data_IF_003220574446
#
_entry.id   IF_003220574446
#
_cell.length_a   1.000
_cell.length_b   1.000
_cell.length_c   1.000
_cell.angle_alpha   90.00
_cell.angle_beta   90.00
_cell.angle_gamma   90.00
#
_symmetry.space_group_name_H-M   'P 1'
#
loop_
_entity.id
_entity.type
_entity.pdbx_description
1 polymer ?
#
# COMPACT_ATOMS: atom_id res chain seq x y z
N UNK A 1 -22.17 -5.05 26.60
CA UNK A 1 -23.14 -4.52 26.07
C UNK A 1 -23.68 -3.29 27.28
N UNK A 2 -24.02 -2.23 26.72
CA UNK A 2 -24.55 -0.81 27.63
C UNK A 2 -25.65 -0.76 27.58
N UNK A 3 -26.61 -0.68 28.75
CA UNK A 3 -27.48 -1.32 28.72
C UNK A 3 -28.51 0.48 28.56
N UNK A 4 -28.96 1.28 27.73
CA UNK A 4 -29.33 2.25 27.79
C UNK A 4 -30.75 2.35 28.60
N UNK A 5 -31.84 1.85 28.35
CA UNK A 5 -32.97 1.91 29.19
C UNK A 5 -33.47 0.49 29.19
N UNK A 6 -34.27 0.42 30.56
CA UNK A 6 -34.57 -0.73 30.68
C UNK A 6 -33.97 -2.02 31.66
N UNK A 7 -34.08 -2.95 31.96
CA UNK A 7 -33.57 -3.66 32.86
C UNK A 7 -33.61 -5.47 31.90
N UNK A 8 -31.94 -5.68 31.97
CA UNK A 8 -31.36 -7.04 31.21
C UNK A 8 -31.48 -7.96 32.51
N UNK A 9 -32.04 -9.13 32.06
CA UNK A 9 -31.95 -10.31 33.27
C UNK A 9 -31.65 -11.55 32.44
N UNK A 10 -31.45 -12.25 33.55
CA UNK A 10 -30.38 -13.66 32.75
C UNK A 10 -31.96 -14.51 32.59
N UNK A 11 -32.17 -15.21 31.32
CA UNK A 11 -32.81 -15.69 30.68
C UNK A 11 -33.93 -14.68 29.43
N UNK A 12 -33.80 -13.63 29.14
CA UNK A 12 -34.27 -12.88 28.55
C UNK A 12 -34.02 -13.25 27.27
N UNK A 13 -34.62 -13.17 26.26
CA UNK A 13 -34.12 -13.14 24.78
C UNK A 13 -33.72 -11.93 23.92
N UNK A 14 -32.34 -11.90 23.67
CA UNK A 14 -32.14 -10.79 22.95
C UNK A 14 -31.54 -10.67 21.50
N UNK A 15 -31.96 -9.83 20.94
CA UNK A 15 -31.26 -9.43 19.58
C UNK A 15 -30.52 -8.30 19.41
N UNK A 16 -29.35 -8.90 18.90
CA UNK A 16 -28.07 -7.80 18.98
C UNK A 16 -27.90 -7.58 17.19
N UNK A 17 -28.38 -6.49 16.36
CA UNK A 17 -27.72 -6.40 15.21
C UNK A 17 -28.53 -7.38 14.41
N UNK A 18 -27.65 -8.21 14.13
CA UNK A 18 -27.57 -9.52 13.44
C UNK A 18 -27.92 -11.12 13.70
N UNK A 19 -27.45 -10.46 14.68
CA UNK A 19 -27.32 -11.77 16.79
C UNK A 19 -28.49 -12.00 16.95
N UNK A 20 -28.63 -13.36 17.65
CA UNK A 20 -29.79 -13.27 18.63
C UNK A 20 -29.56 -14.52 19.49
N UNK A 21 -30.08 -14.43 20.61
CA UNK A 21 -29.82 -15.46 21.62
C UNK A 21 -30.40 -15.26 22.98
N UNK A 22 -30.69 -16.76 24.05
CA UNK A 22 -31.42 -16.43 24.94
C UNK A 22 -29.58 -15.65 25.95
N UNK A 23 -30.12 -15.00 27.09
CA UNK A 23 -29.11 -14.32 28.37
C UNK A 23 -28.61 -15.76 28.70
N UNK A 24 -27.49 -16.29 29.42
CA UNK A 24 -27.28 -17.46 29.54
C UNK A 24 -26.72 -17.07 31.30
N UNK A 25 -25.71 -15.93 31.02
CA UNK A 25 -24.87 -15.44 32.41
C UNK A 25 -25.07 -13.95 31.83
N UNK A 26 -25.23 -13.23 32.44
CA UNK A 26 -24.70 -11.57 32.70
C UNK A 26 -23.34 -11.85 33.47
N UNK A 27 -22.34 -11.25 33.24
CA UNK A 27 -20.99 -10.77 34.04
C UNK A 27 -20.35 -9.03 34.20
N UNK A 28 -20.91 -8.13 35.10
CA UNK A 28 -20.17 -7.13 35.34
C UNK A 28 -19.13 -6.81 35.03
N UNK A 29 -18.34 -5.94 35.01
CA UNK A 29 -16.96 -4.71 34.68
C UNK A 29 -16.15 -5.29 36.16
N UNK A 30 -16.59 -5.45 36.99
CA UNK A 30 -15.87 -6.35 38.15
C UNK A 30 -15.22 -7.49 38.17
N UNK A 31 -16.00 -8.14 36.86
CA UNK A 31 -15.93 -10.07 37.01
C UNK A 31 -17.21 -10.22 37.79
N UNK A 32 -17.74 -10.04 38.42
CA UNK A 32 -19.05 -10.81 39.29
C UNK A 32 -20.45 -11.14 38.42
N UNK A 33 -20.53 -12.58 38.63
CA UNK A 33 -21.77 -12.74 38.04
C UNK A 33 -22.75 -11.84 38.58
N UNK A 34 -24.27 -11.20 37.59
CA UNK A 34 -24.95 -10.32 38.01
C UNK A 34 -26.57 -11.60 37.59
N UNK A 35 -27.24 -11.08 38.29
CA UNK A 35 -28.89 -11.65 37.71
C UNK A 35 -29.77 -10.73 36.87
N UNK A 36 -29.61 -9.59 37.22
CA UNK A 36 -30.27 -7.96 36.29
C UNK A 36 -28.98 -7.40 36.27
N UNK A 37 -29.10 -6.33 34.74
CA UNK A 37 -28.51 -5.38 34.79
C UNK A 37 -29.24 -3.85 34.33
N UNK A 38 -29.18 -3.01 34.69
CA UNK A 38 -29.68 -1.67 35.04
C UNK A 38 -28.91 -0.74 33.83
N UNK A 39 -29.98 0.38 33.75
CA UNK A 39 -29.47 1.38 32.86
C UNK A 39 -28.10 1.82 33.20
N UNK A 40 -26.85 2.09 32.51
CA UNK A 40 -25.31 2.97 32.54
C UNK A 40 -24.75 1.64 33.18
N UNK A 41 -25.23 0.37 33.07
CA UNK A 41 -24.36 -0.90 33.63
C UNK A 41 -23.87 -1.45 32.43
N UNK A 42 -22.34 -1.61 32.00
CA UNK A 42 -21.92 -2.18 31.57
C UNK A 42 -22.08 -3.57 31.67
N UNK A 43 -21.77 -4.37 31.00
CA UNK A 43 -22.21 -5.80 30.94
C UNK A 43 -21.72 -6.73 30.09
N UNK A 44 -21.18 -7.84 30.33
CA UNK A 44 -20.86 -9.03 29.05
C UNK A 44 -22.03 -10.33 29.17
N UNK A 45 -22.54 -10.12 28.20
CA UNK A 45 -23.95 -10.63 27.82
C UNK A 45 -23.39 -12.26 27.16
N UNK A 46 -23.26 -13.36 27.84
CA UNK A 46 -23.20 -15.22 27.10
C UNK A 46 -24.48 -15.65 26.81
N UNK A 47 -24.17 -15.99 25.46
CA UNK A 47 -25.83 -16.40 25.16
C UNK A 47 -26.43 -16.30 23.49
N UNK A 48 -25.32 -15.52 22.98
CA UNK A 48 -25.81 -15.18 21.48
C UNK A 48 -24.75 -16.11 20.54
N UNK A 49 -25.62 -16.64 19.64
CA UNK A 49 -25.48 -17.57 18.25
C UNK A 49 -24.21 -16.83 17.77
N UNK A 50 -24.13 -15.71 17.73
CA UNK A 50 -22.48 -15.14 17.38
C UNK A 50 -22.71 -13.76 17.63
N UNK A 51 -20.93 -13.35 17.70
CA UNK A 51 -20.91 -12.07 18.05
C UNK A 51 -21.43 -11.21 17.20
N UNK A 52 -21.97 -10.10 18.24
CA UNK A 52 -22.68 -8.47 17.06
C UNK A 52 -21.84 -7.79 16.64
N UNK A 53 -22.16 -6.68 16.21
CA UNK A 53 -20.82 -6.03 15.34
C UNK A 53 -20.93 -4.41 16.23
N UNK A 54 -19.53 -4.44 16.58
CA UNK A 54 -19.10 -2.87 17.45
C UNK A 54 -20.68 -1.67 17.03
N UNK A 55 -21.29 -1.60 18.44
CA UNK A 55 -22.48 -0.29 17.42
C UNK A 55 -23.72 -0.61 17.61
N UNK A 56 -23.83 -1.96 17.40
CA UNK A 56 -25.45 -2.53 17.10
C UNK A 56 -25.86 -2.34 18.38
N UNK A 57 -26.96 -1.97 18.20
CA UNK A 57 -28.51 -1.59 18.82
C UNK A 57 -28.83 -3.14 19.51
N UNK A 58 -29.37 -3.72 20.40
CA UNK A 58 -29.93 -4.71 21.11
C UNK A 58 -30.97 -4.16 21.91
N UNK A 59 -32.24 -5.82 21.95
CA UNK A 59 -33.46 -4.72 22.49
C UNK A 59 -33.48 -6.56 23.15
N UNK A 60 -34.51 -6.95 23.91
CA UNK A 60 -35.15 -7.55 24.40
C UNK A 60 -36.45 -7.82 23.46
N UNK A 61 -36.92 -9.33 23.65
CA UNK A 61 -38.06 -9.77 22.58
C UNK A 61 -38.50 -10.82 23.15
N UNK A 62 -39.48 -11.29 22.91
CA UNK A 62 -40.83 -11.96 23.78
C UNK A 62 -40.78 -12.74 23.80
N UNK A 63 -40.19 -13.67 22.18
CA UNK A 63 -39.83 -14.83 22.49
C UNK A 63 -39.05 -15.02 20.98
N UNK A 64 -38.47 -16.76 21.21
CA UNK A 64 -37.59 -17.05 20.54
C UNK A 64 -37.78 -16.74 18.84
N UNK A 65 -38.76 -17.64 18.65
CA UNK A 65 -39.41 -17.29 17.17
C UNK A 65 -39.42 -15.68 16.41
N UNK A 66 -39.55 -14.75 17.09
CA UNK A 66 -39.70 -13.66 17.18
C UNK A 66 -38.45 -12.67 16.50
N UNK A 67 -37.23 -13.02 17.80
CA UNK A 67 -35.96 -13.26 17.99
C UNK A 67 -35.30 -13.57 16.55
N UNK A 68 -35.49 -14.68 15.71
CA UNK A 68 -35.29 -15.49 14.57
C UNK A 68 -35.71 -15.11 13.24
N UNK A 69 -36.83 -13.96 13.47
CA UNK A 69 -37.76 -13.64 12.32
C UNK A 69 -37.05 -12.49 11.88
N UNK A 70 -36.85 -11.47 12.79
CA UNK A 70 -35.97 -10.17 13.13
C UNK A 70 -34.58 -10.49 12.50
N UNK A 71 -34.09 -11.42 12.77
CA UNK A 71 -32.67 -11.48 12.35
C UNK A 71 -32.90 -12.21 11.09
N UNK A 72 -33.20 -13.14 11.14
CA UNK A 72 -33.50 -13.50 9.39
C UNK A 72 -33.64 -12.87 8.50
N UNK A 73 -34.66 -11.33 8.65
CA UNK A 73 -35.11 -10.22 7.98
C UNK A 73 -34.09 -9.32 7.87
N UNK A 74 -33.21 -9.21 8.96
CA UNK A 74 -31.90 -8.06 8.76
C UNK A 74 -30.85 -8.63 7.97
N UNK A 75 -30.55 -10.42 7.99
CA UNK A 75 -29.23 -11.25 7.31
C UNK A 75 -30.09 -11.35 6.05
N UNK A 76 -31.45 -10.98 5.59
CA UNK A 76 -31.62 -10.94 4.05
C UNK A 76 -31.45 -9.56 3.98
N UNK A 77 -31.62 -8.77 4.16
CA UNK A 77 -31.44 -7.76 3.82
C UNK A 77 -30.13 -6.83 3.75
N UNK A 78 -29.23 -7.24 4.43
CA UNK A 78 -27.91 -7.12 4.51
C UNK A 78 -27.20 -8.12 3.27
N UNK A 79 -27.50 -9.14 2.94
CA UNK A 79 -27.53 -10.17 1.86
C UNK A 79 -27.59 -9.39 0.16
N UNK A 80 -28.36 -8.80 0.51
CA UNK A 80 -29.41 -8.04 -0.83
C UNK A 80 -28.91 -6.65 -0.95
N UNK A 81 -28.04 -6.38 0.13
CA UNK A 81 -26.81 -5.01 -0.03
C UNK A 81 -25.85 -5.71 -0.80
N UNK A 82 -25.56 -6.50 -0.05
CA UNK A 82 -23.99 -6.73 -0.77
C UNK A 82 -23.54 -7.20 -1.92
N UNK A 83 -25.24 -8.37 -2.27
CA UNK A 83 -25.45 -9.08 -3.43
C UNK A 83 -26.24 -7.97 -4.97
N UNK A 84 -26.63 -6.41 -3.71
CA UNK A 84 -27.21 -6.10 -5.24
C UNK A 84 -26.17 -5.82 -6.20
N UNK A 85 -25.81 -6.36 -7.16
CA UNK A 85 -24.66 -6.63 -8.38
C UNK A 85 -24.98 -4.64 -8.90
N UNK A 86 -24.23 -3.82 -8.54
CA UNK A 86 -23.83 -2.86 -9.42
C UNK A 86 -22.73 -3.73 -10.17
N UNK A 87 -23.79 -3.88 -11.30
CA UNK A 87 -23.48 -4.68 -12.82
C UNK A 87 -22.49 -3.63 -13.01
N UNK A 88 -21.59 -3.60 -12.78
CA UNK A 88 -20.14 -3.41 -13.62
C UNK A 88 -20.46 -3.27 -14.86
N UNK A 89 -21.46 -2.05 -15.53
CA UNK A 89 -21.00 -2.14 -16.78
C UNK A 89 -19.81 -2.60 -17.74
N UNK A 90 -20.15 -3.26 -18.62
CA UNK A 90 -18.73 -3.58 -19.48
C UNK A 90 -17.92 -2.49 -19.20
N UNK A 91 -18.28 -0.65 -19.51
CA UNK A 91 -17.73 0.23 -19.79
C UNK A 91 -16.97 0.63 -18.59
N UNK A 92 -17.78 0.39 -17.18
CA UNK A 92 -16.75 0.57 -15.98
C UNK A 92 -15.53 -1.08 -15.79
N UNK A 93 -15.95 -2.00 -16.47
CA UNK A 93 -14.99 -3.21 -16.39
C UNK A 93 -14.09 -2.44 -17.34
N UNK A 94 -14.17 -1.88 -18.60
CA UNK A 94 -13.17 -1.49 -19.60
C UNK A 94 -12.61 -0.16 -19.09
N UNK A 95 -12.99 1.08 -17.96
CA UNK A 95 -12.74 1.75 -17.68
C UNK A 95 -11.41 1.28 -16.54
N UNK A 96 -11.75 0.44 -15.87
CA UNK A 96 -10.98 -0.04 -14.69
C UNK A 96 -9.15 -1.19 -15.49
N UNK A 97 -9.70 -1.47 -16.75
CA UNK A 97 -8.72 -1.29 -17.54
C UNK A 97 -7.48 -0.54 -18.46
N UNK A 98 -8.45 0.80 -18.56
CA UNK A 98 -7.54 1.76 -19.11
C UNK A 98 -6.39 2.25 -18.03
N UNK A 99 -7.04 2.85 -16.81
CA UNK A 99 -6.52 3.20 -15.94
C UNK A 99 -5.73 2.20 -15.73
N UNK A 100 -3.72 2.41 -16.03
CA UNK A 100 -2.67 0.92 -16.13
C UNK A 100 -3.16 0.96 -14.98
N UNK A 101 -2.78 -1.02 -14.81
CA UNK A 101 -2.59 -1.97 -13.81
C UNK A 101 -2.15 -1.21 -12.54
N UNK A 102 -3.07 -0.89 -11.78
CA UNK A 102 -3.09 -1.22 -10.16
C UNK A 102 -2.60 -2.07 -9.40
N UNK A 103 -1.64 -2.02 -8.43
CA UNK A 103 -0.85 -3.42 -8.17
C UNK A 103 -1.58 -3.15 -6.93
N UNK A 104 -1.71 -4.74 -6.66
CA UNK A 104 -2.94 -4.98 -5.26
C UNK A 104 -1.36 -5.96 -4.62
N UNK A 105 -1.94 -5.78 -3.05
CA UNK A 105 -1.26 -6.53 -2.38
C UNK A 105 -2.33 -6.89 -1.59
N UNK A 106 -2.22 -8.07 -1.77
CA UNK A 106 -3.32 -9.02 -1.01
C UNK A 106 -3.26 -9.50 0.30
N UNK A 107 -3.86 -9.29 1.06
CA UNK A 107 -3.55 -9.31 2.62
C UNK A 107 -4.61 -10.10 3.13
N UNK A 108 -4.60 -10.87 3.96
CA UNK A 108 -5.88 -11.50 5.15
C UNK A 108 -5.76 -11.00 6.72
N UNK A 109 -6.33 -10.31 7.26
CA UNK A 109 -6.84 -9.88 8.80
C UNK A 109 -7.46 -10.96 9.68
N UNK A 110 -6.55 -11.52 10.80
CA UNK A 110 -7.24 -11.74 11.86
C UNK A 110 -7.00 -11.02 13.10
N UNK A 111 -7.91 -10.64 13.88
CA UNK A 111 -8.02 -9.70 14.95
C UNK A 111 -8.68 -10.39 16.09
N UNK A 112 -8.19 -9.91 17.45
CA UNK A 112 -8.83 -10.66 18.63
C UNK A 112 -9.96 -10.34 18.86
N UNK A 113 -10.56 -8.97 18.45
CA UNK A 113 -11.72 -7.92 18.49
C UNK A 113 -12.35 -7.52 17.38
N UNK A 114 -13.04 -7.36 17.20
CA UNK A 114 -13.61 -6.73 15.90
C UNK A 114 -13.31 -5.36 15.64
N UNK A 115 -13.40 -4.53 16.59
CA UNK A 115 -12.63 -2.85 16.78
C UNK A 115 -11.31 -2.99 16.53
N UNK A 116 -10.98 -3.72 16.48
CA UNK A 116 -9.28 -3.87 16.58
C UNK A 116 -9.27 -4.59 14.74
N UNK A 117 -9.85 -5.02 14.45
CA UNK A 117 -10.23 -5.94 12.44
C UNK A 117 -10.71 -4.67 12.01
N UNK A 118 -11.79 -3.83 12.17
CA UNK A 118 -12.08 -2.96 11.54
C UNK A 118 -10.54 -1.45 11.77
N UNK A 119 -10.23 -1.50 12.49
CA UNK A 119 -9.47 -0.03 12.13
C UNK A 119 -7.87 -0.28 11.97
N UNK A 120 -8.06 -1.75 11.68
CA UNK A 120 -6.81 -1.96 10.79
C UNK A 120 -6.85 -2.38 9.35
N UNK A 121 -8.73 -2.72 8.79
CA UNK A 121 -8.95 -2.47 7.71
C UNK A 121 -8.96 -1.19 6.89
N UNK A 122 -9.34 0.08 8.31
CA UNK A 122 -9.43 1.21 7.99
C UNK A 122 -8.27 1.65 7.71
N UNK A 123 -7.34 1.61 8.29
CA UNK A 123 -5.80 2.23 7.81
C UNK A 123 -5.29 1.57 6.67
N UNK A 124 -5.61 0.47 6.61
CA UNK A 124 -5.04 -0.35 5.23
C UNK A 124 -5.72 0.31 3.87
N UNK A 125 -6.70 0.60 4.18
CA UNK A 125 -7.44 1.14 2.73
C UNK A 125 -7.03 3.21 2.42
N UNK A 126 -6.72 3.53 3.61
CA UNK A 126 -6.32 4.58 3.79
C UNK A 126 -4.87 5.13 3.02
N UNK A 127 -4.06 3.67 3.14
CA UNK A 127 -2.39 3.50 2.25
C UNK A 127 -2.61 3.51 1.09
N UNK A 128 -3.93 3.68 0.54
CA UNK A 128 -3.82 2.79 -0.95
C UNK A 128 -3.21 4.56 -1.96
N UNK A 129 -2.84 4.12 -3.35
CA UNK A 129 -2.43 5.31 -3.89
C UNK A 129 -3.55 5.23 -5.62
N UNK A 130 -3.16 6.14 -6.62
CA UNK A 130 -3.44 5.27 -8.18
C UNK A 130 -2.83 4.17 -8.31
N UNK A 131 -1.38 3.84 -7.95
CA UNK A 131 -0.14 3.07 -8.35
C UNK A 131 -0.38 1.53 -7.99
N UNK A 132 -0.46 1.99 -6.25
CA UNK A 132 -1.01 0.74 -5.56
C UNK A 132 -1.61 0.61 -4.74
N UNK A 133 -2.29 -0.42 -4.06
CA UNK A 133 -3.09 -0.05 -2.99
C UNK A 133 -3.25 -1.97 -2.41
N UNK A 134 -4.18 -1.70 -1.34
CA UNK A 134 -4.14 -3.08 -0.53
C UNK A 134 -5.46 -3.69 -0.77
N UNK A 135 -5.46 -5.16 -0.75
CA UNK A 135 -6.63 -5.54 -1.28
C UNK A 135 -6.85 -7.05 0.15
N UNK A 136 -7.64 -6.05 0.88
CA UNK A 136 -8.21 -7.12 1.79
C UNK A 136 -9.19 -8.68 1.42
N UNK A 137 -8.74 -9.31 1.50
CA UNK A 137 -9.30 -10.93 0.74
C UNK A 137 -10.41 -11.28 2.36
N UNK A 138 -9.87 -11.21 3.24
CA UNK A 138 -10.80 -11.79 4.31
C UNK A 138 -10.24 -10.99 5.29
N UNK A 139 -11.42 -10.33 6.53
CA UNK A 139 -11.11 -9.90 7.85
C UNK A 139 -12.09 -10.38 8.57
N UNK A 140 -11.53 -11.15 9.55
CA UNK A 140 -12.16 -11.73 10.49
C UNK A 140 -11.72 -11.72 12.42
N UNK A 141 -12.54 -12.21 13.24
CA UNK A 141 -12.49 -12.34 14.52
C UNK A 141 -11.86 -13.62 14.80
N UNK A 142 -10.83 -13.58 15.96
CA UNK A 142 -10.14 -15.17 16.40
C UNK A 142 -8.81 -15.79 15.78
N UNK A 143 -8.57 -16.40 16.26
CA UNK A 143 -7.47 -17.42 15.66
C UNK A 143 -7.14 -17.38 14.79
N UNK A 144 -5.93 -17.93 13.43
CA UNK A 144 -5.90 -18.41 12.37
C UNK A 144 -6.02 -19.81 12.39
N UNK A 145 -6.52 -20.36 11.24
CA UNK A 145 -7.25 -20.85 10.76
C UNK A 145 -6.44 -21.85 9.50
N UNK A 146 -6.74 -23.23 9.40
CA UNK A 146 -6.30 -23.85 7.87
C UNK A 146 -7.00 -23.37 6.73
N UNK A 147 -8.19 -22.86 7.11
CA UNK A 147 -8.98 -22.27 5.94
C UNK A 147 -8.54 -20.99 5.24
N UNK A 148 -8.08 -20.06 6.20
CA UNK A 148 -7.57 -18.90 6.07
C UNK A 148 -6.11 -19.22 5.27
N UNK A 149 -5.31 -20.21 5.94
CA UNK A 149 -4.06 -20.77 4.94
C UNK A 149 -4.34 -20.94 3.69
N UNK A 150 -5.47 -21.75 3.35
CA UNK A 150 -5.85 -22.23 2.06
C UNK A 150 -6.14 -21.06 1.13
N UNK A 151 -6.72 -20.00 1.91
CA UNK A 151 -7.59 -18.80 1.00
C UNK A 151 -6.11 -18.04 0.51
N UNK A 152 -5.35 -17.76 1.59
CA UNK A 152 -3.82 -17.11 1.10
C UNK A 152 -2.80 -17.84 0.48
N UNK A 153 -2.61 -19.21 0.54
CA UNK A 153 -1.57 -19.95 -0.43
C UNK A 153 -2.58 -19.63 -1.80
N UNK A 154 -3.74 -19.31 -2.29
CA UNK A 154 -4.16 -19.32 -3.44
C UNK A 154 -3.98 -18.02 -4.36
N UNK A 155 -3.61 -17.06 -3.19
CA UNK A 155 -3.71 -15.72 -3.87
C UNK A 155 -1.98 -14.97 -3.21
N UNK A 156 -1.03 -15.66 -2.85
CA UNK A 156 0.12 -15.64 -2.67
C UNK A 156 -0.03 -14.32 -1.19
N UNK A 157 -0.77 -14.20 -0.17
CA UNK A 157 -1.13 -13.19 0.45
C UNK A 157 -0.76 -13.53 1.52
N UNK A 158 -0.24 -12.85 2.50
CA UNK A 158 -0.02 -12.65 4.27
C UNK A 158 -0.61 -12.68 4.92
N UNK A 159 -0.31 -13.21 6.20
CA UNK A 159 -1.77 -13.38 7.12
C UNK A 159 -1.10 -12.57 8.28
N UNK A 160 -2.12 -11.21 8.35
CA UNK A 160 -2.31 -10.47 9.40
C UNK A 160 -2.75 -10.96 10.60
N UNK A 161 -2.24 -11.13 11.81
CA UNK A 161 -2.63 -11.77 13.12
C UNK A 161 -2.39 -10.64 13.87
N UNK A 162 -3.68 -9.80 14.50
CA UNK A 162 -3.16 -8.74 15.62
C UNK A 162 -3.87 -9.51 16.74
N UNK A 163 -3.17 -9.42 18.46
CA UNK A 163 -3.57 -10.24 19.21
C UNK A 163 -3.68 -11.23 19.46
N UNK A 164 -3.53 -12.36 17.95
CA UNK A 164 -4.09 -14.17 17.71
C UNK A 164 -2.94 -14.27 17.40
N UNK A 165 -3.27 -16.18 17.35
CA UNK A 165 -2.03 -16.70 17.04
C UNK A 165 -3.05 -17.86 16.18
N UNK A 166 -1.87 -18.04 15.26
CA UNK A 166 -2.12 -19.91 14.62
C UNK A 166 -2.19 -21.10 15.44
N UNK A 167 -3.70 -21.52 14.96
CA UNK A 167 -3.29 -23.21 15.57
C UNK A 167 -2.38 -23.82 15.43
N UNK A 168 -2.07 -24.97 16.11
CA UNK A 168 -0.49 -26.00 15.34
C UNK A 168 -0.85 -26.18 13.89
N UNK A 169 -2.36 -27.07 13.78
CA UNK A 169 -2.29 -27.79 12.16
C UNK A 169 -2.51 -26.30 11.39
N UNK A 170 -2.95 -25.06 11.22
CA UNK A 170 -2.47 -23.90 10.43
C UNK A 170 -0.89 -23.75 10.21
N UNK A 171 -0.20 -23.83 11.38
CA UNK A 171 0.78 -22.89 11.44
C UNK A 171 1.74 -24.47 10.43
N UNK A 172 1.63 -25.40 10.48
CA UNK A 172 2.46 -26.62 10.09
C UNK A 172 1.94 -26.48 8.29
N UNK A 173 0.33 -25.97 7.97
CA UNK A 173 0.18 -25.85 6.57
C UNK A 173 1.03 -24.48 5.90
N UNK A 174 0.93 -23.46 6.88
CA UNK A 174 1.40 -22.22 6.42
C UNK A 174 2.88 -22.74 6.04
N UNK A 175 4.02 -23.25 7.04
CA UNK A 175 5.18 -23.80 6.84
C UNK A 175 5.01 -24.31 5.43
N UNK A 176 4.33 -25.55 5.11
CA UNK A 176 4.12 -26.32 4.20
C UNK A 176 3.99 -25.67 2.48
N UNK A 177 3.08 -24.56 2.36
CA UNK A 177 1.80 -23.77 1.38
C UNK A 177 3.33 -22.63 1.17
N UNK A 178 3.96 -22.47 1.86
CA UNK A 178 4.56 -21.21 1.86
C UNK A 178 4.02 -19.95 2.36
N UNK A 179 3.00 -19.72 3.12
CA UNK A 179 2.13 -18.58 3.64
C UNK A 179 3.02 -17.98 4.68
N UNK A 180 3.12 -17.14 4.91
CA UNK A 180 3.83 -16.10 5.44
C UNK A 180 2.92 -15.23 6.61
N UNK A 181 2.35 -15.85 7.98
CA UNK A 181 2.08 -15.04 8.85
C UNK A 181 2.69 -14.63 10.14
N UNK A 182 2.39 -12.90 10.18
CA UNK A 182 2.88 -11.98 10.23
C UNK A 182 2.21 -11.96 11.91
N UNK A 183 2.81 -11.74 13.06
CA UNK A 183 1.90 -11.56 14.27
C UNK A 183 2.45 -10.02 15.16
N UNK A 184 1.39 -9.08 15.34
CA UNK A 184 0.97 -7.84 15.13
C UNK A 184 0.59 -7.95 16.93
N UNK A 185 0.98 -6.69 17.60
CA UNK A 185 0.62 -6.35 18.62
C UNK A 185 0.13 -4.82 19.05
N UNK A 186 0.92 -4.35 17.81
CA UNK A 186 0.52 -2.57 17.63
C UNK A 186 0.22 -2.51 15.86
N UNK A 187 -0.82 -1.48 15.91
CA UNK A 187 -1.19 -1.45 14.72
C UNK A 187 -0.34 -1.09 13.93
N UNK A 188 0.52 0.48 14.07
CA UNK A 188 1.36 1.10 13.24
C UNK A 188 2.13 0.12 12.78
N UNK A 189 3.10 -0.90 13.58
CA UNK A 189 3.87 -1.75 13.39
C UNK A 189 2.99 -2.94 12.29
N UNK A 190 1.96 -2.87 12.28
CA UNK A 190 1.57 -3.45 11.10
C UNK A 190 1.39 -3.01 9.58
N UNK A 191 1.09 -1.34 9.81
CA UNK A 191 1.17 -0.45 9.20
C UNK A 191 2.41 -0.37 8.44
N UNK A 192 3.04 0.15 8.92
CA UNK A 192 4.69 0.14 8.72
C UNK A 192 5.10 -0.85 7.83
N UNK A 193 4.70 -2.13 8.33
CA UNK A 193 5.38 -3.27 7.50
C UNK A 193 4.74 -3.56 6.09
N UNK A 194 3.13 -3.02 5.85
CA UNK A 194 2.65 -2.85 4.27
C UNK A 194 3.35 -2.15 3.37
N UNK A 195 3.20 -0.56 4.41
CA UNK A 195 3.98 0.42 3.76
C UNK A 195 4.92 -0.37 3.08
N UNK A 196 6.20 -0.78 4.02
CA UNK A 196 7.32 -1.09 3.12
C UNK A 196 7.45 -1.97 1.98
N UNK A 197 5.89 -2.75 1.85
CA UNK A 197 6.23 -4.12 0.90
C UNK A 197 5.74 -2.91 -0.02
N UNK A 198 4.68 -1.99 -0.41
CA UNK A 198 3.80 -1.19 -1.04
C UNK A 198 4.97 -0.58 -1.91
N UNK A 199 5.88 0.14 -0.62
CA UNK A 199 7.25 1.11 -1.45
C UNK A 199 7.91 0.05 -2.20
N UNK A 200 8.22 -1.14 -1.55
CA UNK A 200 8.91 -2.08 -2.69
C UNK A 200 8.94 -2.71 -3.93
N UNK A 201 7.33 -2.09 -4.36
CA UNK A 201 6.46 -2.25 -5.59
C UNK A 201 6.46 -0.93 -6.21
N UNK A 202 6.74 0.18 -5.80
CA UNK A 202 6.83 1.60 -6.62
C UNK A 202 7.73 1.52 -7.68
N UNK A 203 7.81 1.79 -8.70
CA UNK A 203 9.10 2.19 -9.97
C UNK A 203 9.53 3.53 -9.33
N UNK A 204 11.37 3.23 -8.92
CA UNK A 204 11.82 4.18 -8.48
C UNK A 204 11.94 5.43 -9.43
N UNK A 205 11.77 6.77 -8.85
CA UNK A 205 12.62 7.69 -9.69
C UNK A 205 13.41 8.30 -9.92
N UNK A 206 13.45 8.58 -11.08
CA UNK A 206 15.07 8.94 -11.95
C UNK A 206 15.19 10.54 -10.81
N UNK A 207 15.80 10.63 -10.34
CA UNK A 207 16.15 12.24 -9.91
C UNK A 207 17.86 12.66 -10.88
N UNK A 208 17.82 13.87 -11.35
CA UNK A 208 18.54 14.51 -12.00
C UNK A 208 19.84 15.41 -11.51
N UNK A 209 20.94 15.17 -11.07
CA UNK A 209 21.65 15.99 -10.51
C UNK A 209 22.42 16.35 -11.33
N UNK A 210 23.21 18.00 -11.23
CA UNK A 210 23.43 18.80 -11.98
C UNK A 210 24.65 18.93 -11.77
N UNK A 211 25.78 18.95 -12.65
CA UNK A 211 26.93 18.30 -12.70
C UNK A 211 28.01 19.46 -12.90
N UNK A 212 27.71 20.09 -13.59
CA UNK A 212 28.41 21.37 -14.52
C UNK A 212 28.12 22.07 -15.91
N UNK A 213 28.58 22.91 -16.48
CA UNK A 213 28.00 23.29 -17.89
C UNK A 213 29.92 23.54 -17.90
N UNK A 214 30.14 23.35 -19.83
CA UNK A 214 30.62 23.51 -20.75
C UNK A 214 30.08 24.68 -21.97
N UNK A 215 31.10 25.58 -22.21
CA UNK A 215 30.65 26.09 -23.35
C UNK A 215 31.33 25.60 -24.90
N UNK A 216 31.30 25.57 -25.70
CA UNK A 216 31.36 25.17 -27.31
C UNK A 216 32.14 26.39 -27.55
N UNK A 217 33.58 26.07 -27.97
CA UNK A 217 34.60 27.70 -28.04
C UNK A 217 35.03 27.60 -29.46
N UNK A 218 35.28 25.96 -29.74
CA UNK A 218 35.23 25.26 -31.40
C UNK A 218 34.82 23.92 -31.49
N UNK A 219 34.21 23.38 -33.00
CA UNK A 219 34.00 23.05 -33.38
C UNK A 219 35.29 21.98 -34.40
N UNK A 220 35.54 20.96 -34.45
CA UNK A 220 36.19 20.06 -35.17
C UNK A 220 35.20 18.62 -35.79
N UNK A 221 35.79 18.95 -36.58
CA UNK A 221 35.29 17.51 -37.32
C UNK A 221 36.43 16.16 -37.57
N UNK A 222 36.63 15.32 -37.18
CA UNK A 222 37.26 13.86 -37.62
C UNK A 222 36.27 13.07 -38.04
N UNK A 223 37.43 12.06 -39.30
CA UNK A 223 37.12 11.50 -39.90
C UNK A 223 36.16 10.36 -39.28
N UNK A 224 36.43 9.99 -38.14
CA UNK A 224 36.53 8.76 -37.43
C UNK A 224 35.08 8.64 -35.89
N UNK A 225 35.13 9.70 -35.68
CA UNK A 225 34.36 10.62 -34.77
C UNK A 225 33.11 11.53 -34.56
N UNK A 226 33.45 12.09 -35.72
CA UNK A 226 32.63 12.86 -36.33
C UNK A 226 32.82 13.91 -36.05
N UNK A 227 31.37 15.25 -35.31
CA UNK A 227 32.05 16.64 -35.28
C UNK A 227 32.34 15.85 -33.56
N UNK A 228 33.41 16.77 -33.14
CA UNK A 228 33.39 16.79 -31.83
C UNK A 228 34.00 18.73 -31.26
N UNK A 229 33.29 19.00 -30.42
CA UNK A 229 33.32 20.02 -29.64
C UNK A 229 34.05 20.15 -28.55
N UNK A 230 35.34 21.56 -28.94
CA UNK A 230 36.42 21.72 -28.31
C UNK A 230 35.56 22.91 -27.37
N UNK A 231 35.41 22.19 -26.10
CA UNK A 231 34.74 23.01 -25.08
C UNK A 231 35.51 23.41 -23.84
N UNK A 232 35.37 24.84 -23.07
CA UNK A 232 35.82 24.53 -21.51
C UNK A 232 34.86 24.57 -20.74
N UNK A 233 35.02 24.35 -19.77
CA UNK A 233 33.71 23.53 -18.41
C UNK A 233 33.90 25.00 -17.49
N UNK A 234 32.54 25.69 -17.68
CA UNK A 234 32.21 26.94 -17.14
C UNK A 234 32.04 26.98 -15.49
N UNK A 235 31.80 25.97 -15.08
CA UNK A 235 31.19 25.62 -13.49
C UNK A 235 30.83 24.03 -13.68
N UNK A 236 31.49 23.28 -12.04
CA UNK A 236 31.40 22.16 -11.65
C UNK A 236 32.40 21.10 -12.62
N UNK A 237 31.76 19.77 -13.05
CA UNK A 237 32.71 19.29 -13.91
C UNK A 237 31.94 18.32 -15.06
N UNK A 238 33.13 18.20 -15.94
CA UNK A 238 32.12 16.98 -16.93
C UNK A 238 32.74 15.46 -16.74
N UNK A 239 31.52 14.45 -16.55
CA UNK A 239 32.36 13.41 -16.39
C UNK A 239 31.66 12.48 -18.02
N UNK A 240 32.20 11.60 -18.19
CA UNK A 240 32.33 10.77 -19.60
C UNK A 240 31.14 10.01 -19.45
N UNK A 241 30.48 9.70 -18.07
CA UNK A 241 29.20 8.53 -17.72
C UNK A 241 27.99 9.04 -17.63
N UNK A 242 28.03 10.87 -17.56
CA UNK A 242 27.03 11.72 -17.15
C UNK A 242 26.10 11.78 -18.83
N UNK A 243 25.33 12.26 -18.25
CA UNK A 243 23.90 12.53 -19.59
C UNK A 243 24.00 14.29 -19.69
N UNK A 244 24.15 14.70 -20.86
CA UNK A 244 24.40 15.92 -21.59
C UNK A 244 23.19 16.18 -22.17
N UNK A 245 22.90 17.81 -21.65
CA UNK A 245 22.51 18.31 -22.55
C UNK A 245 22.66 19.74 -23.34
N UNK A 246 22.35 19.78 -24.50
CA UNK A 246 22.72 20.94 -25.49
C UNK A 246 21.87 21.83 -25.63
N UNK A 247 22.21 23.04 -24.80
CA UNK A 247 21.45 23.87 -24.97
C UNK A 247 21.67 25.32 -26.16
N UNK A 248 20.82 25.82 -27.10
CA UNK A 248 21.58 26.68 -27.49
C UNK A 248 20.37 28.22 -27.29
N UNK A 249 20.56 29.00 -27.11
CA UNK A 249 19.45 30.41 -26.85
C UNK A 249 18.53 30.12 -25.35
N UNK A 250 19.14 29.66 -24.62
CA UNK A 250 18.52 29.33 -23.65
C UNK A 250 17.50 27.98 -23.63
N UNK A 251 17.44 26.89 -25.19
CA UNK A 251 16.86 26.33 -25.54
C UNK A 251 17.46 25.17 -25.43
N UNK A 252 16.66 23.64 -24.80
CA UNK A 252 17.21 22.69 -25.00
C UNK A 252 16.99 21.46 -26.56
N UNK A 253 18.09 21.84 -27.16
CA UNK A 253 18.02 21.44 -28.56
C UNK A 253 18.19 19.69 -29.26
N UNK A 254 19.26 19.34 -27.61
CA UNK A 254 19.13 17.90 -27.80
C UNK A 254 19.29 17.30 -25.98
N UNK A 255 19.35 16.09 -25.95
CA UNK A 255 19.67 15.60 -24.47
C UNK A 255 20.30 14.00 -25.40
N UNK A 256 21.60 13.63 -24.56
CA UNK A 256 21.66 12.43 -24.88
C UNK A 256 23.14 12.13 -23.92
N UNK A 257 24.20 11.05 -24.10
CA UNK A 257 25.61 10.63 -23.72
C UNK A 257 26.74 11.21 -24.40
N UNK A 258 27.32 11.43 -23.54
CA UNK A 258 28.76 11.52 -24.50
C UNK A 258 29.17 10.13 -25.09
N UNK A 259 29.93 10.70 -26.23
CA UNK A 259 30.75 9.13 -26.84
C UNK A 259 32.16 9.00 -26.58
N UNK A 260 32.56 10.09 -26.27
CA UNK A 260 33.80 10.70 -26.10
C UNK A 260 34.03 11.81 -25.46
N UNK A 261 34.99 11.70 -24.29
CA UNK A 261 35.79 12.85 -23.04
C UNK A 261 36.76 12.51 -23.37
N UNK A 262 37.62 13.96 -23.67
CA UNK A 262 38.76 14.18 -24.63
C UNK A 262 39.61 15.13 -23.85
N UNK A 263 40.69 15.14 -23.40
CA UNK A 263 41.63 16.16 -22.84
C UNK A 263 43.02 16.43 -23.50
N UNK A 264 42.93 17.03 -24.73
CA UNK A 264 44.06 16.81 -25.55
C UNK A 264 43.86 16.32 -26.51
N UNK A 265 44.53 14.78 -26.18
CA UNK A 265 45.07 13.61 -27.22
C UNK A 265 43.96 11.77 -26.09
N UNK A 266 44.43 12.73 -24.31
CA UNK A 266 44.26 11.65 -23.97
C UNK A 266 42.74 11.02 -23.23
N UNK A 267 41.85 10.49 -23.56
CA UNK A 267 40.68 9.94 -22.76
C UNK A 267 41.12 10.20 -21.49
N UNK A 268 39.65 10.70 -20.76
CA UNK A 268 39.41 10.87 -19.47
C UNK A 268 38.71 10.76 -18.81
N UNK A 269 38.29 10.46 -17.36
CA UNK A 269 37.32 9.64 -16.75
C UNK A 269 36.05 11.73 -16.81
N UNK A 270 36.87 12.58 -15.96
CA UNK A 270 35.95 13.50 -15.94
C UNK A 270 37.52 14.93 -15.87
N UNK A 271 36.86 15.93 -16.30
CA UNK A 271 37.23 17.15 -16.40
C UNK A 271 36.63 18.21 -15.14
N UNK A 272 37.51 18.98 -14.39
CA UNK A 272 36.92 20.39 -13.55
C UNK A 272 36.39 21.42 -14.78
N UNK A 273 36.00 22.39 -13.71
CA UNK A 273 35.83 23.83 -13.92
C UNK A 273 37.25 24.42 -14.60
N UNK A 274 37.00 25.21 -15.43
CA UNK A 274 38.34 26.14 -15.73
C UNK A 274 39.38 25.00 -17.30
N UNK A 275 38.84 24.19 -17.19
CA UNK A 275 39.81 22.93 -18.17
C UNK A 275 39.26 23.29 -19.48
N UNK A 276 39.62 22.82 -20.51
CA UNK A 276 39.36 22.80 -21.63
C UNK A 276 39.57 20.99 -21.90
N UNK A 277 38.66 20.75 -22.82
CA UNK A 277 38.30 19.38 -23.40
C UNK A 277 37.75 19.26 -24.49
N UNK A 278 38.00 18.11 -25.46
CA UNK A 278 36.99 17.85 -26.47
C UNK A 278 35.75 16.88 -26.18
N UNK A 279 34.55 17.03 -26.46
CA UNK A 279 33.11 16.04 -26.08
C UNK A 279 32.61 16.35 -27.45
N UNK A 280 32.34 14.32 -27.74
CA UNK A 280 31.45 14.25 -29.30
C UNK A 280 30.40 13.39 -28.41
N UNK A 281 29.14 14.09 -28.83
CA UNK A 281 27.84 13.30 -28.59
C UNK A 281 27.74 11.91 -29.15
N UNK A 282 27.08 11.56 -28.69
CA UNK A 282 26.27 9.73 -29.17
C UNK A 282 25.17 10.18 -30.02
N UNK A 283 25.52 9.72 -31.62
CA UNK A 283 24.25 10.02 -32.48
C UNK A 283 23.52 11.09 -32.87
N UNK A 284 24.83 12.21 -32.44
CA UNK A 284 24.65 13.75 -32.79
C UNK A 284 25.63 14.38 -33.12
N UNK A 285 25.30 15.15 -34.27
CA UNK A 285 26.24 15.93 -34.57
C UNK A 285 26.32 17.50 -35.35
N UNK A 286 24.89 17.90 -34.97
CA UNK A 286 24.57 19.51 -35.10
C UNK A 286 24.79 20.59 -33.95
N UNK A 287 26.29 20.42 -33.25
CA UNK A 287 26.96 21.04 -32.17
C UNK A 287 27.53 22.20 -33.05
N UNK A 288 27.61 23.35 -32.36
CA UNK A 288 27.82 24.98 -32.88
C UNK A 288 28.60 25.87 -31.90
N UNK A 289 29.07 26.54 -32.28
CA UNK A 289 30.48 27.37 -30.99
C UNK A 289 29.36 28.55 -30.52
N UNK A 290 29.62 28.67 -29.55
CA UNK A 290 28.34 29.29 -28.51
C UNK A 290 27.30 28.56 -27.47
N UNK A 291 27.18 26.84 -28.17
CA UNK A 291 26.35 26.37 -27.74
C UNK A 291 26.78 26.01 -26.00
N UNK A 292 25.93 25.83 -24.95
CA UNK A 292 25.91 25.38 -24.15
C UNK A 292 25.29 23.85 -23.38
N UNK A 293 26.69 23.23 -23.12
CA UNK A 293 26.65 21.71 -22.77
C UNK A 293 26.00 21.46 -21.03
N UNK A 294 24.91 21.02 -20.70
CA UNK A 294 25.05 21.07 -19.39
C UNK A 294 25.01 19.97 -18.92
N UNK A 295 25.85 19.36 -18.01
CA UNK A 295 25.85 17.94 -17.79
C UNK A 295 25.19 17.86 -16.35
N UNK A 296 24.37 16.19 -16.37
CA UNK A 296 23.77 15.92 -14.99
C UNK A 296 24.08 14.29 -14.96
N UNK A 297 24.14 13.60 -13.72
CA UNK A 297 23.69 12.58 -13.62
C UNK A 297 22.47 11.95 -12.78
N UNK A 298 21.78 11.20 -13.51
CA UNK A 298 20.71 10.38 -13.11
C UNK A 298 20.91 9.51 -12.34
N UNK A 299 20.37 9.75 -10.41
CA UNK A 299 20.28 8.88 -10.13
C UNK A 299 19.03 7.98 -9.95
N UNK A 300 18.81 7.22 -9.68
CA UNK A 300 17.71 6.19 -9.59
C UNK A 300 17.56 6.05 -7.88
N UNK A 301 16.10 6.57 -7.25
CA UNK A 301 16.05 7.13 -5.73
C UNK A 301 14.36 5.87 -5.36
N UNK A 302 14.98 5.08 -4.73
CA UNK A 302 13.65 4.41 -4.46
C UNK A 302 12.38 5.40 -3.86
N UNK A 303 11.23 5.28 -4.23
CA UNK A 303 10.19 6.20 -4.03
C UNK A 303 9.68 5.38 -2.60
N UNK A 304 9.07 6.20 -1.79
CA UNK A 304 8.66 6.21 0.07
C UNK A 304 7.30 7.08 -0.39
N UNK A 305 6.21 6.26 0.31
CA UNK A 305 4.80 6.55 0.60
C UNK A 305 4.83 7.44 1.36
N UNK A 306 5.18 8.71 1.16
CA UNK A 306 4.96 10.05 2.47
C UNK A 306 3.49 10.24 2.54
N UNK A 307 2.79 10.35 3.36
CA UNK A 307 1.96 10.56 3.71
C UNK A 307 0.21 11.50 2.96
#
# INVERSE_FOLDING_TARGET
MLIQSGTLRTGDIVVAGAAWGKVRALVADNGARVEEAGPSEPVELLGLNQAPSAGDEFTVVDSEGRAREIVEYRQRKERDRINTPVAKSLDQLMSQLKEGERKEVPVLVKADVQGSSEAIIAALEKMGTDEVAVRVLHAGVGGVTESDVTLCSASDAPILAFNVRANAPARQMAERDQVEIRYYNVIYDLVDDIKAVMEGMLAPTLRETFLGNAEILQVFNITKTGRVAGCRISEGMAKRSAKVRLIRDSVVIHEGTLSTLRRFKDEVKEVHAGQECGMAFENYQDIQVGDVIEIYEVETIARTLDA
#
